data_IF_597450697362
#
_entry.id   IF_597450697362
#
_cell.length_a   1.000
_cell.length_b   1.000
_cell.length_c   1.000
_cell.angle_alpha   90.00
_cell.angle_beta   90.00
_cell.angle_gamma   90.00
#
_symmetry.space_group_name_H-M   'P 1'
#
loop_
_entity.id
_entity.type
_entity.pdbx_description
1 polymer ?
#
# COMPACT_ATOMS: atom_id res chain seq x y z
N UNK A 1 28.67 13.13 4.54
CA UNK A 1 27.24 14.02 5.10
C UNK A 1 26.93 15.08 4.62
N UNK A 2 25.86 15.51 3.93
CA UNK A 2 25.45 16.94 3.20
C UNK A 2 24.51 17.53 3.97
N UNK A 3 24.69 18.84 4.53
CA UNK A 3 23.72 19.73 5.13
C UNK A 3 23.21 20.51 4.11
N UNK A 4 21.52 20.70 4.14
CA UNK A 4 20.73 21.26 3.38
C UNK A 4 20.15 22.48 4.36
N UNK A 5 20.34 23.63 4.18
CA UNK A 5 18.76 24.55 4.57
C UNK A 5 17.41 24.42 3.86
N UNK A 6 16.73 23.93 4.39
CA UNK A 6 15.14 23.80 3.05
C UNK A 6 14.38 23.65 4.64
N UNK A 7 13.16 24.96 4.35
CA UNK A 7 12.68 25.20 4.88
C UNK A 7 12.83 25.93 6.46
N UNK A 8 13.74 26.20 6.58
CA UNK A 8 13.95 27.17 7.48
C UNK A 8 14.92 26.08 9.22
N UNK A 9 14.87 24.57 8.55
CA UNK A 9 15.22 23.66 9.00
C UNK A 9 16.39 23.03 8.66
N UNK A 10 18.24 22.32 9.27
CA UNK A 10 19.16 22.31 8.93
C UNK A 10 18.91 20.60 8.63
N UNK A 11 18.91 19.94 7.18
CA UNK A 11 18.65 18.81 7.07
C UNK A 11 20.00 17.94 6.67
N UNK A 12 19.91 17.23 7.29
CA UNK A 12 21.57 16.22 7.52
C UNK A 12 21.31 14.98 6.26
N UNK A 13 21.34 14.82 5.42
CA UNK A 13 22.05 14.14 4.37
C UNK A 13 23.32 12.97 4.67
N UNK A 14 22.78 11.53 5.23
CA UNK A 14 23.78 10.51 5.49
C UNK A 14 23.99 9.75 4.41
N UNK A 15 25.87 10.22 3.60
CA UNK A 15 25.83 9.02 2.60
C UNK A 15 26.48 7.83 2.83
N UNK A 16 25.33 6.73 2.59
CA UNK A 16 25.35 5.51 3.25
C UNK A 16 27.00 5.26 2.72
N UNK A 17 27.42 4.27 3.06
CA UNK A 17 28.73 3.15 2.95
C UNK A 17 28.46 2.71 1.18
N UNK A 18 29.31 3.01 0.49
CA UNK A 18 29.16 2.72 -0.74
C UNK A 18 29.04 1.72 -0.97
N UNK A 19 29.87 0.78 -0.30
CA UNK A 19 30.33 -0.93 -0.35
C UNK A 19 29.32 -2.13 -0.48
N UNK A 20 28.33 -1.39 0.10
CA UNK A 20 26.99 -2.61 0.23
C UNK A 20 25.98 -2.08 -0.87
N UNK A 21 25.75 -2.36 -2.25
CA UNK A 21 24.67 -2.12 -3.10
C UNK A 21 23.10 -2.58 -2.56
N UNK A 22 22.50 -1.42 -1.84
CA UNK A 22 21.10 -2.37 -1.48
C UNK A 22 20.21 -1.37 -2.78
N UNK A 23 19.87 -2.04 -3.83
CA UNK A 23 18.99 -1.39 -4.64
C UNK A 23 18.07 -1.12 -4.15
N UNK A 24 17.53 -0.97 -2.67
CA UNK A 24 15.93 -1.20 -2.69
C UNK A 24 16.10 0.34 -1.77
N UNK A 25 17.22 0.88 -1.38
CA UNK A 25 17.61 2.05 -0.30
C UNK A 25 17.89 3.66 -1.58
N UNK A 26 17.49 4.63 -0.92
CA UNK A 26 17.46 5.85 -1.88
C UNK A 26 19.51 5.81 -2.44
N UNK A 27 19.58 5.82 -3.11
CA UNK A 27 20.65 6.28 -3.67
C UNK A 27 20.77 8.19 -3.77
N UNK A 28 21.79 8.43 -3.49
CA UNK A 28 22.44 9.74 -4.29
C UNK A 28 23.40 9.11 -5.47
N UNK A 29 22.95 9.04 -6.58
CA UNK A 29 24.09 9.12 -8.06
C UNK A 29 24.04 10.36 -8.35
N UNK A 30 25.84 10.24 -7.89
CA UNK A 30 26.00 11.55 -8.34
C UNK A 30 26.52 11.16 -9.96
N UNK A 31 25.63 12.27 -10.70
CA UNK A 31 26.09 12.60 -12.21
C UNK A 31 27.29 12.81 -12.76
N UNK A 32 27.83 11.75 -12.05
CA UNK A 32 29.30 11.96 -13.11
C UNK A 32 29.36 12.15 -14.73
N UNK A 33 29.72 13.09 -15.08
CA UNK A 33 30.03 12.87 -16.98
C UNK A 33 31.07 11.85 -17.13
N UNK A 34 31.02 11.33 -18.16
CA UNK A 34 31.80 10.46 -18.71
C UNK A 34 33.42 10.57 -18.38
N UNK A 35 33.80 11.76 -18.82
CA UNK A 35 34.91 12.30 -18.57
C UNK A 35 35.22 12.51 -17.49
N UNK A 36 34.94 12.98 -16.36
CA UNK A 36 35.58 13.08 -15.14
C UNK A 36 35.11 12.14 -14.69
N UNK A 37 34.55 10.95 -14.91
CA UNK A 37 34.71 9.48 -14.25
C UNK A 37 36.11 8.97 -14.90
N UNK A 38 36.56 9.44 -15.95
CA UNK A 38 37.52 8.54 -16.73
C UNK A 38 38.79 9.37 -16.00
N UNK A 39 38.39 10.78 -15.93
CA UNK A 39 39.36 11.36 -15.25
C UNK A 39 39.74 11.05 -13.52
N UNK A 40 38.58 10.96 -13.03
CA UNK A 40 38.50 10.24 -11.71
C UNK A 40 39.28 8.77 -11.77
N UNK A 41 38.92 7.94 -12.44
CA UNK A 41 39.55 6.72 -13.00
C UNK A 41 41.00 6.57 -12.50
N UNK A 42 41.48 7.48 -13.59
CA UNK A 42 42.61 7.53 -14.08
C UNK A 42 44.14 8.42 -12.45
N UNK A 43 43.52 9.34 -12.20
CA UNK A 43 43.90 9.69 -10.80
C UNK A 43 43.97 9.08 -9.54
N UNK A 44 42.76 8.11 -10.18
CA UNK A 44 42.76 7.03 -8.90
C UNK A 44 43.85 5.91 -9.07
N UNK A 45 44.20 5.64 -10.41
CA UNK A 45 45.18 4.81 -10.84
C UNK A 45 46.37 4.75 -10.49
N UNK A 46 46.47 6.08 -10.67
CA UNK A 46 48.06 7.25 -10.62
C UNK A 46 48.92 7.13 -9.13
N UNK A 47 47.74 6.65 -7.91
CA UNK A 47 47.93 6.45 -6.94
C UNK A 47 48.52 8.14 -6.18
N UNK A 48 47.53 9.21 -6.83
CA UNK A 48 47.93 10.13 -6.13
C UNK A 48 49.39 10.30 -6.18
N UNK A 49 50.45 10.45 -6.68
CA UNK A 49 52.12 10.57 -6.29
C UNK A 49 52.83 11.23 -6.60
N UNK A 50 52.11 12.58 -7.15
CA UNK A 50 52.58 14.34 -7.45
C UNK A 50 51.75 14.90 -7.20
N UNK A 51 50.67 14.98 -6.21
CA UNK A 51 49.19 16.23 -6.48
C UNK A 51 49.08 16.48 -4.57
N UNK A 52 50.01 17.71 -4.33
CA UNK A 52 48.99 18.45 -3.34
C UNK A 52 47.91 18.47 -3.86
N UNK A 53 46.80 17.96 -2.58
CA UNK A 53 45.75 18.53 -2.77
C UNK A 53 45.45 19.84 -3.51
N UNK A 54 44.46 19.88 -4.58
CA UNK A 54 43.95 21.13 -5.30
C UNK A 54 42.86 21.54 -4.22
N UNK A 55 43.10 22.83 -3.18
CA UNK A 55 42.31 23.06 -2.15
C UNK A 55 41.23 24.20 -2.89
N UNK A 56 41.55 24.07 -4.59
CA UNK A 56 40.47 25.35 -5.14
C UNK A 56 39.20 24.36 -6.33
N UNK A 57 39.43 23.29 -7.25
CA UNK A 57 38.35 22.62 -7.52
C UNK A 57 37.10 22.79 -7.22
N UNK A 58 36.13 24.07 -7.68
CA UNK A 58 34.82 23.78 -7.00
C UNK A 58 34.45 22.94 -7.99
N UNK A 59 33.62 21.56 -7.79
CA UNK A 59 32.69 20.29 -8.29
C UNK A 59 31.27 21.02 -8.21
N UNK A 60 30.54 21.45 -9.20
CA UNK A 60 29.39 20.99 -8.92
C UNK A 60 28.43 20.14 -8.82
N UNK A 61 27.63 19.79 -7.67
CA UNK A 61 27.09 18.93 -7.33
C UNK A 61 25.29 18.91 -6.96
N UNK A 62 24.98 18.78 -8.15
CA UNK A 62 23.38 19.01 -8.51
C UNK A 62 22.42 18.02 -7.62
N UNK A 63 21.57 18.32 -7.06
CA UNK A 63 20.57 16.91 -6.24
C UNK A 63 19.58 17.08 -6.79
N UNK A 64 19.22 16.44 -7.58
CA UNK A 64 17.71 16.15 -8.14
C UNK A 64 17.34 15.64 -6.59
N UNK A 65 16.35 16.38 -6.28
CA UNK A 65 15.37 16.06 -4.84
C UNK A 65 14.44 16.14 -5.46
N UNK A 66 12.60 15.51 -5.32
CA UNK A 66 11.62 15.61 -5.82
C UNK A 66 11.70 17.08 -5.61
N UNK A 67 10.87 17.75 -6.36
CA UNK A 67 10.48 19.03 -6.23
C UNK A 67 9.27 19.54 -5.64
N UNK A 68 8.67 18.37 -5.24
CA UNK A 68 7.80 18.06 -4.07
C UNK A 68 8.15 18.23 -2.39
N UNK A 69 9.31 18.62 -2.10
CA UNK A 69 10.15 18.35 -0.63
C UNK A 69 10.05 16.87 -0.03
N UNK A 70 10.63 16.79 0.84
CA UNK A 70 10.41 15.14 1.63
C UNK A 70 9.02 15.31 2.02
N UNK A 71 8.38 13.75 1.48
CA UNK A 71 7.42 13.19 2.11
C UNK A 71 7.62 11.70 2.33
N UNK A 72 6.23 11.11 2.21
CA UNK A 72 6.59 9.90 2.46
C UNK A 72 6.31 9.15 1.59
N UNK A 73 7.05 8.22 1.51
CA UNK A 73 7.60 7.57 0.05
C UNK A 73 6.62 6.54 -1.12
N UNK A 74 5.10 6.56 -0.30
CA UNK A 74 3.91 6.11 -1.09
C UNK A 74 3.50 7.89 -1.87
N UNK A 75 3.39 8.66 -1.49
CA UNK A 75 3.24 9.93 -1.76
C UNK A 75 3.81 10.63 -3.17
N UNK A 76 5.41 9.48 -3.76
CA UNK A 76 6.24 10.03 -4.41
C UNK A 76 5.18 9.89 -5.53
N UNK A 77 5.40 10.91 -6.58
CA UNK A 77 4.94 11.29 -7.71
C UNK A 77 5.72 10.79 -9.08
N UNK A 78 5.61 9.89 -9.83
CA UNK A 78 4.36 9.86 -10.28
C UNK A 78 3.91 8.35 -8.95
N UNK A 79 2.38 8.55 -8.80
CA UNK A 79 1.94 8.02 -8.18
C UNK A 79 1.97 6.36 -9.13
N UNK A 80 1.43 4.62 -8.25
CA UNK A 80 1.96 3.86 -8.83
C UNK A 80 0.57 3.93 -10.19
N UNK A 81 0.70 3.22 -10.90
CA UNK A 81 0.34 3.18 -12.61
C UNK A 81 -1.25 2.54 -12.15
N UNK A 82 -2.33 2.77 -13.04
CA UNK A 82 -3.99 2.72 -12.41
C UNK A 82 -4.04 2.92 -11.13
N UNK A 83 -3.18 3.51 -10.45
CA UNK A 83 -3.72 3.87 -8.90
C UNK A 83 -5.15 4.89 -8.98
N UNK A 84 -6.13 5.11 -8.10
CA UNK A 84 -6.99 6.31 -8.54
C UNK A 84 -6.54 6.99 -6.91
N UNK A 85 -7.09 8.35 -7.31
CA UNK A 85 -6.95 9.42 -6.49
C UNK A 85 -7.77 9.19 -5.38
N UNK A 86 -7.44 9.48 -3.99
CA UNK A 86 -7.86 9.39 -2.35
C UNK A 86 -7.22 10.60 -1.96
N UNK A 87 -8.30 11.99 -1.75
CA UNK A 87 -7.80 13.23 -0.85
C UNK A 87 -5.82 13.32 -1.34
N UNK A 88 -4.87 13.73 -0.65
CA UNK A 88 -3.57 13.60 -0.75
C UNK A 88 -2.63 12.45 -1.53
N UNK A 89 -3.33 11.20 -0.97
CA UNK A 89 -2.78 10.46 -1.65
C UNK A 89 -3.76 9.25 -2.85
N UNK A 90 -3.37 8.13 -2.85
CA UNK A 90 -4.28 7.41 -3.98
C UNK A 90 -4.90 5.87 -2.98
N UNK A 91 -5.62 4.86 -3.75
CA UNK A 91 -5.78 3.01 -3.73
C UNK A 91 -5.41 3.10 -5.13
N UNK A 92 -5.09 1.62 -4.76
CA UNK A 92 -4.63 0.57 -6.21
C UNK A 92 -5.49 -0.67 -6.08
N UNK A 93 -6.00 -1.57 -6.93
CA UNK A 93 -6.64 -2.57 -6.36
C UNK A 93 -6.17 -3.77 -7.21
N UNK A 94 -5.31 -4.39 -7.72
CA UNK A 94 -4.66 -5.52 -8.74
C UNK A 94 -6.13 -6.60 -8.66
N UNK A 95 -6.32 -7.80 -10.02
CA UNK A 95 -7.10 -8.18 -10.37
C UNK A 95 -6.17 -9.42 -10.91
N UNK A 96 -6.82 -10.57 -10.35
CA UNK A 96 -6.75 -12.06 -11.79
C UNK A 96 -7.67 -12.18 -12.23
N UNK A 97 -7.54 -13.05 -13.46
CA UNK A 97 -8.73 -13.79 -14.14
C UNK A 97 -8.87 -14.97 -13.20
N UNK A 98 -10.98 -15.31 -13.03
CA UNK A 98 -10.95 -16.34 -13.21
C UNK A 98 -11.76 -17.11 -14.16
N UNK A 99 -11.85 -18.61 -14.10
CA UNK A 99 -12.04 -19.41 -15.06
C UNK A 99 -14.00 -18.66 -15.37
N UNK A 100 -14.33 -19.34 -13.81
CA UNK A 100 -15.97 -18.25 -13.50
C UNK A 100 -15.90 -17.28 -12.20
N UNK A 101 -16.70 -15.94 -12.69
CA UNK A 101 -17.16 -15.51 -11.75
C UNK A 101 -18.30 -15.91 -10.16
N UNK A 102 -19.01 -17.03 -10.82
CA UNK A 102 -19.24 -17.76 -9.41
C UNK A 102 -19.14 -19.55 -9.68
N UNK A 103 -18.54 -19.89 -8.89
CA UNK A 103 -18.57 -21.43 -9.55
C UNK A 103 -20.25 -22.10 -9.16
N UNK A 104 -21.11 -21.39 -8.42
CA UNK A 104 -22.53 -22.00 -8.28
C UNK A 104 -23.31 -21.72 -10.10
N UNK A 105 -22.66 -21.07 -10.58
CA UNK A 105 -23.44 -20.00 -12.24
C UNK A 105 -22.70 -20.27 -12.86
N UNK A 106 -22.08 -21.39 -13.39
CA UNK A 106 -21.49 -21.52 -14.70
C UNK A 106 -21.45 -20.85 -16.30
N UNK A 107 -22.86 -20.34 -15.91
CA UNK A 107 -23.68 -19.43 -17.75
C UNK A 107 -22.93 -18.22 -17.20
N UNK A 108 -22.71 -17.74 -16.26
CA UNK A 108 -22.10 -16.70 -16.03
C UNK A 108 -20.72 -16.14 -16.42
N UNK A 109 -19.93 -17.35 -17.25
CA UNK A 109 -18.62 -17.57 -17.58
C UNK A 109 -17.12 -16.61 -16.31
N UNK A 110 -16.16 -16.30 -17.06
CA UNK A 110 -15.46 -16.33 -16.40
C UNK A 110 -15.29 -14.65 -16.21
N UNK A 111 -14.27 -14.50 -15.27
CA UNK A 111 -14.43 -12.43 -14.85
C UNK A 111 -12.72 -12.35 -14.42
N UNK A 112 -12.83 -11.24 -13.00
CA UNK A 112 -12.00 -11.13 -12.08
C UNK A 112 -11.91 -11.38 -10.75
N UNK A 113 -11.26 -11.70 -10.44
CA UNK A 113 -10.97 -11.46 -8.29
C UNK A 113 -9.78 -10.78 -7.71
N UNK A 114 -10.32 -9.94 -6.90
CA UNK A 114 -9.11 -8.77 -6.26
C UNK A 114 -8.03 -9.78 -6.18
N UNK A 115 -6.95 -9.71 -5.82
CA UNK A 115 -5.58 -9.63 -5.36
C UNK A 115 -4.74 -9.33 -4.62
N UNK A 116 -4.67 -7.91 -4.55
CA UNK A 116 -4.13 -6.98 -3.59
C UNK A 116 -5.00 -5.68 -3.89
N UNK A 117 -4.86 -5.20 -2.47
CA UNK A 117 -5.78 -3.68 -2.25
C UNK A 117 -4.78 -3.23 -1.65
N UNK A 118 -4.08 -2.17 -1.85
CA UNK A 118 -3.24 -0.78 -1.69
C UNK A 118 -3.76 0.62 -1.65
N UNK A 119 -3.46 1.12 -0.41
CA UNK A 119 -3.65 2.72 -0.61
C UNK A 119 -2.28 3.66 0.37
N UNK A 120 -2.25 4.62 0.15
CA UNK A 120 -1.25 5.35 0.67
C UNK A 120 -2.38 6.56 1.10
N UNK A 121 -2.70 6.76 2.43
CA UNK A 121 -3.54 7.57 3.23
C UNK A 121 -3.01 8.56 3.48
N UNK A 122 -2.68 9.72 3.01
CA UNK A 122 -2.59 11.24 3.55
C UNK A 122 -3.39 11.92 4.58
N UNK A 123 -3.52 13.12 5.38
CA UNK A 123 -3.89 13.58 6.30
C UNK A 123 -5.45 13.91 5.81
N UNK A 124 -5.54 14.10 4.18
CA UNK A 124 -6.62 14.97 3.62
C UNK A 124 -7.57 13.62 2.93
N UNK A 125 -7.81 12.12 3.58
CA UNK A 125 -7.86 11.16 3.31
C UNK A 125 -9.63 11.01 2.91
N UNK A 126 -10.47 11.18 1.74
CA UNK A 126 -11.69 11.28 1.74
C UNK A 126 -12.55 10.01 2.40
N UNK A 127 -13.67 10.30 2.24
CA UNK A 127 -15.05 9.32 2.35
C UNK A 127 -15.23 8.39 0.86
N UNK A 128 -15.08 7.38 0.85
CA UNK A 128 -15.08 6.33 -0.08
C UNK A 128 -16.74 6.26 -0.80
N UNK A 129 -17.10 4.93 -1.69
CA UNK A 129 -18.27 5.05 -2.11
C UNK A 129 -18.64 4.10 -1.52
N UNK A 130 -19.93 3.81 -1.59
CA UNK A 130 -20.75 2.66 -1.23
C UNK A 130 -20.18 1.29 -2.26
N UNK A 131 -20.77 0.31 -1.94
CA UNK A 131 -21.15 -1.01 -2.79
C UNK A 131 -21.83 -0.93 -4.05
N UNK A 132 -21.21 -1.74 -4.90
CA UNK A 132 -22.42 -2.49 -6.59
C UNK A 132 -22.51 -3.59 -6.78
N UNK A 133 -23.15 -4.30 -7.28
CA UNK A 133 -22.93 -5.32 -8.25
C UNK A 133 -22.27 -5.18 -9.57
N UNK A 134 -22.02 -6.26 -9.98
CA UNK A 134 -21.92 -7.63 -9.32
C UNK A 134 -20.57 -8.08 -8.86
N UNK A 135 -20.30 -8.58 -7.78
CA UNK A 135 -18.89 -8.85 -7.32
C UNK A 135 -19.04 -10.22 -7.37
N UNK A 136 -17.91 -10.72 -7.48
CA UNK A 136 -17.01 -12.29 -7.90
C UNK A 136 -17.10 -12.62 -6.64
N UNK A 137 -18.16 -14.51 -6.89
CA UNK A 137 -18.68 -15.31 -5.89
C UNK A 137 -19.57 -14.75 -4.75
N UNK A 138 -20.27 -13.84 -5.47
CA UNK A 138 -21.59 -13.25 -4.30
C UNK A 138 -22.51 -14.75 -4.64
N UNK A 139 -22.72 -14.89 -5.93
CA UNK A 139 -23.95 -16.30 -6.36
C UNK A 139 -23.25 -17.38 -5.24
N UNK A 140 -21.83 -17.63 -4.98
CA UNK A 140 -21.75 -18.95 -4.39
C UNK A 140 -21.60 -18.30 -3.16
N UNK A 141 -21.30 -17.12 -2.42
CA UNK A 141 -21.80 -17.00 -1.05
C UNK A 141 -22.99 -17.35 -0.66
N UNK A 142 -24.20 -16.61 -1.16
CA UNK A 142 -25.38 -17.38 -1.58
C UNK A 142 -25.91 -18.62 -1.44
N UNK A 143 -25.25 -19.37 -2.02
CA UNK A 143 -25.70 -20.61 -1.89
C UNK A 143 -24.93 -21.17 -1.17
N UNK A 144 -23.67 -20.71 -0.74
CA UNK A 144 -23.33 -21.74 0.81
C UNK A 144 -24.03 -21.40 1.89
N UNK A 145 -24.70 -20.22 2.55
CA UNK A 145 -25.57 -19.60 3.18
C UNK A 145 -26.50 -20.57 2.93
N UNK A 146 -27.07 -21.21 1.61
CA UNK A 146 -28.29 -21.62 1.17
C UNK A 146 -28.14 -22.87 2.02
N UNK A 147 -27.03 -23.43 1.65
CA UNK A 147 -26.83 -25.44 1.97
C UNK A 147 -26.61 -25.06 3.27
N UNK A 148 -25.79 -24.60 3.78
CA UNK A 148 -26.01 -24.54 5.51
C UNK A 148 -27.37 -24.12 5.99
N UNK A 149 -28.06 -23.64 5.56
CA UNK A 149 -29.11 -23.18 6.39
C UNK A 149 -29.06 -22.26 7.29
N UNK A 150 -27.74 -21.43 6.65
CA UNK A 150 -27.12 -19.89 7.29
C UNK A 150 -28.77 -18.84 7.05
N UNK A 151 -28.90 -18.30 8.27
CA UNK A 151 -29.74 -16.55 7.91
C UNK A 151 -28.94 -15.46 8.14
N UNK A 152 -27.55 -15.43 8.24
CA UNK A 152 -26.44 -14.73 8.56
C UNK A 152 -26.74 -13.68 7.58
N UNK A 153 -26.20 -12.86 8.05
CA UNK A 153 -26.01 -11.14 6.93
C UNK A 153 -24.64 -11.36 6.16
N UNK A 154 -24.61 -11.19 4.83
CA UNK A 154 -23.48 -11.05 4.07
C UNK A 154 -23.25 -10.15 3.65
N UNK A 155 -22.11 -9.54 3.45
CA UNK A 155 -21.87 -8.12 2.80
C UNK A 155 -21.30 -8.33 1.56
N UNK A 156 -20.74 -7.08 1.00
CA UNK A 156 -19.58 -6.54 -0.35
C UNK A 156 -18.98 -6.11 0.68
N UNK A 157 -17.54 -6.62 1.38
CA UNK A 157 -16.46 -6.32 2.41
C UNK A 157 -16.02 -5.17 1.32
N UNK A 158 -15.47 -4.17 1.92
CA UNK A 158 -14.17 -3.45 1.26
C UNK A 158 -12.95 -3.78 1.36
N UNK A 159 -11.87 -4.10 0.44
CA UNK A 159 -10.62 -4.12 1.03
C UNK A 159 -9.92 -2.90 1.32
N UNK A 160 -10.04 -1.99 0.83
CA UNK A 160 -9.66 -0.70 1.30
C UNK A 160 -11.08 -0.12 1.67
N UNK A 161 -11.17 0.13 3.24
CA UNK A 161 -12.81 0.77 3.70
C UNK A 161 -13.27 1.91 3.26
N UNK A 162 -14.45 1.73 3.01
CA UNK A 162 -14.69 3.17 2.69
C UNK A 162 -14.53 4.40 3.08
N UNK A 163 -14.28 4.49 4.82
CA UNK A 163 -13.88 5.29 5.89
C UNK A 163 -12.55 5.73 5.56
N UNK A 164 -11.63 5.13 4.59
CA UNK A 164 -10.41 5.14 4.13
C UNK A 164 -10.51 5.60 2.91
N UNK A 165 -11.37 6.22 2.55
CA UNK A 165 -12.02 6.26 0.87
C UNK A 165 -11.34 5.08 -0.09
N UNK A 166 -11.72 3.86 0.38
CA UNK A 166 -12.04 2.94 -1.15
C UNK A 166 -13.57 2.84 -1.38
N UNK A 167 -13.16 2.64 -3.18
CA UNK A 167 -14.28 2.77 -3.32
C UNK A 167 -14.84 1.55 -4.37
N UNK A 168 -16.11 1.19 -4.40
CA UNK A 168 -16.99 0.40 -4.51
C UNK A 168 -18.16 -0.09 -5.67
N UNK A 169 -18.57 1.36 -6.21
CA UNK A 169 -19.69 1.59 -6.87
C UNK A 169 -19.43 1.27 -8.28
N UNK A 170 -18.06 1.67 -8.82
CA UNK A 170 -18.17 1.61 -10.57
C UNK A 170 -17.35 0.20 -11.02
N UNK A 171 -17.22 -0.01 -12.16
CA UNK A 171 -16.73 -1.35 -12.76
C UNK A 171 -15.43 -1.47 -12.53
N UNK A 172 -14.73 -0.22 -12.63
CA UNK A 172 -13.22 0.16 -12.42
C UNK A 172 -12.58 -0.08 -10.63
N UNK A 173 -13.51 0.30 -9.57
CA UNK A 173 -13.65 0.50 -8.35
C UNK A 173 -13.79 -1.04 -7.85
N UNK A 174 -14.94 -1.41 -8.16
CA UNK A 174 -15.35 -2.90 -7.66
C UNK A 174 -14.71 -4.10 -7.01
N UNK A 175 -13.77 -4.13 -8.04
CA UNK A 175 -12.41 -4.80 -7.45
C UNK A 175 -11.95 -4.72 -6.09
N UNK A 176 -12.17 -3.35 -5.50
CA UNK A 176 -11.83 -3.38 -4.11
C UNK A 176 -13.36 -4.19 -3.25
N UNK A 177 -14.05 -5.16 -3.81
CA UNK A 177 -14.89 -5.94 -2.75
C UNK A 177 -14.81 -7.56 -3.00
N UNK A 178 -14.77 -7.93 -1.82
CA UNK A 178 -15.04 -9.30 -1.48
C UNK A 178 -16.80 -9.89 -0.99
N UNK A 179 -16.52 -10.77 -1.33
CA UNK A 179 -18.02 -11.63 -0.45
C UNK A 179 -17.29 -11.88 0.82
N UNK A 180 -18.58 -11.69 1.94
CA UNK A 180 -18.55 -12.05 3.44
C UNK A 180 -19.31 -12.00 4.13
N UNK A 181 -18.91 -11.77 5.52
CA UNK A 181 -19.98 -11.63 6.57
C UNK A 181 -19.91 -10.32 7.10
N UNK A 182 -21.68 -10.14 7.33
CA UNK A 182 -21.20 -8.81 7.89
C UNK A 182 -20.56 -9.10 9.69
N UNK A 183 -21.05 -9.81 10.09
CA UNK A 183 -20.53 -10.06 10.98
C UNK A 183 -19.53 -11.51 11.24
N UNK A 184 -17.92 -10.93 11.35
CA UNK A 184 -16.99 -11.92 11.28
C UNK A 184 -15.97 -11.35 10.45
N UNK A 185 -16.01 -11.66 9.17
CA UNK A 185 -14.83 -10.41 8.44
C UNK A 185 -15.10 -8.95 8.33
N UNK A 186 -16.07 -8.77 7.95
CA UNK A 186 -16.58 -6.79 7.96
C UNK A 186 -16.75 -6.62 9.48
N UNK A 187 -17.35 -6.59 9.97
CA UNK A 187 -17.60 -6.30 11.34
C UNK A 187 -17.31 -7.05 12.64
N UNK A 188 -16.81 -7.07 13.69
CA UNK A 188 -16.85 -7.74 14.42
C UNK A 188 -15.42 -7.63 15.39
N UNK A 189 -14.92 -8.56 16.49
CA UNK A 189 -13.37 -8.22 16.97
C UNK A 189 -12.84 -9.64 17.42
N UNK A 190 -11.63 -9.70 16.69
CA UNK A 190 -11.33 -8.70 15.74
C UNK A 190 -12.18 -8.74 14.75
N UNK A 191 -11.70 -8.15 13.41
CA UNK A 191 -12.43 -8.01 12.14
C UNK A 191 -11.55 -7.06 11.35
N UNK A 192 -11.50 -6.93 9.94
CA UNK A 192 -11.11 -5.83 9.01
C UNK A 192 -11.47 -4.26 9.87
N UNK A 193 -12.65 -3.94 10.47
CA UNK A 193 -12.75 -3.04 10.96
C UNK A 193 -11.98 -2.74 12.52
N UNK A 194 -11.73 -3.50 12.56
CA UNK A 194 -10.49 -3.33 14.00
C UNK A 194 -9.20 -2.83 13.49
N UNK A 195 -8.84 -3.23 12.41
CA UNK A 195 -7.74 -2.03 11.75
C UNK A 195 -7.73 -1.15 11.22
N UNK A 196 -8.94 -1.18 10.60
CA UNK A 196 -9.08 0.12 10.06
C UNK A 196 -9.45 1.26 10.38
N UNK A 197 -10.01 1.01 11.91
CA UNK A 197 -9.99 1.86 12.99
C UNK A 197 -8.71 2.77 13.32
N UNK A 198 -7.75 1.70 13.65
CA UNK A 198 -6.05 1.95 13.84
C UNK A 198 -5.80 3.61 12.95
N UNK A 199 -6.03 2.80 11.75
CA UNK A 199 -5.54 3.69 10.48
C UNK A 199 -6.51 5.07 10.47
N UNK A 200 -7.45 4.76 10.30
CA UNK A 200 -8.41 6.16 10.95
C UNK A 200 -8.32 6.84 12.18
N UNK A 201 -8.13 6.69 13.25
CA UNK A 201 -7.62 7.13 14.35
C UNK A 201 -6.54 8.11 14.18
N UNK A 202 -5.87 7.76 13.72
CA UNK A 202 -4.12 8.03 13.31
C UNK A 202 -4.50 9.72 12.31
N UNK A 203 -5.18 9.05 10.95
CA UNK A 203 -5.68 10.24 9.99
C UNK A 203 -6.21 10.83 10.52
N UNK A 204 -7.19 10.80 11.38
CA UNK A 204 -8.01 11.68 12.28
C UNK A 204 -7.60 12.28 13.74
N UNK A 205 -6.13 12.35 13.66
CA UNK A 205 -5.39 12.90 14.86
C UNK A 205 -6.32 12.40 16.52
N UNK A 206 -6.89 10.97 16.27
CA UNK A 206 -7.32 10.36 17.89
C UNK A 206 -6.58 9.77 18.09
N UNK A 207 -5.44 9.07 17.31
CA UNK A 207 -4.50 7.91 17.91
C UNK A 207 -3.65 8.34 19.14
N UNK A 208 -3.62 7.90 20.51
CA UNK A 208 -2.71 8.71 21.55
C UNK A 208 -1.34 8.58 20.81
N UNK A 209 -0.81 9.51 21.22
CA UNK A 209 0.70 9.48 20.81
C UNK A 209 1.69 9.56 19.04
N UNK A 210 0.61 9.48 18.23
CA UNK A 210 0.92 9.23 16.66
C UNK A 210 0.13 10.09 16.09
N UNK A 211 0.84 11.59 15.56
CA UNK A 211 0.68 12.31 14.82
C UNK A 211 1.29 12.49 13.23
N UNK A 212 0.93 12.57 12.17
CA UNK A 212 0.82 12.35 10.90
C UNK A 212 1.11 14.16 10.62
N UNK A 213 2.56 14.13 10.58
CA UNK A 213 2.62 15.64 9.25
C UNK A 213 1.75 15.80 7.97
N UNK A 214 1.82 16.55 7.21
CA UNK A 214 1.23 17.02 6.20
C UNK A 214 1.84 16.68 5.01
N UNK A 215 2.94 16.40 4.90
CA UNK A 215 3.72 15.05 4.19
C UNK A 215 4.25 13.55 4.36
N UNK A 216 3.53 13.07 5.65
CA UNK A 216 3.37 11.70 5.94
C UNK A 216 1.98 10.90 5.89
N UNK A 217 2.30 9.65 5.62
CA UNK A 217 0.77 9.28 5.10
C UNK A 217 1.34 7.49 5.83
N UNK A 218 0.02 6.77 5.45
CA UNK A 218 -0.23 5.33 6.21
C UNK A 218 -0.03 4.81 4.53
N UNK A 219 0.58 3.52 4.52
CA UNK A 219 1.41 2.61 3.62
C UNK A 219 0.13 1.61 4.19
N UNK A 220 -0.91 1.40 3.24
CA UNK A 220 -2.04 0.51 3.91
C UNK A 220 -2.01 -0.63 2.79
N UNK A 221 -2.37 -1.68 2.97
CA UNK A 221 -2.46 -3.46 2.53
C UNK A 221 -3.25 -4.32 2.82
N UNK A 222 -4.12 -4.61 1.46
CA UNK A 222 -4.78 -5.81 1.84
C UNK A 222 -4.63 -6.85 0.90
N UNK A 223 -4.73 -8.22 1.32
CA UNK A 223 -4.15 -9.46 0.43
C UNK A 223 -5.07 -10.03 0.44
N UNK A 224 -6.31 -10.34 -0.26
CA UNK A 224 -7.12 -11.63 -0.31
C UNK A 224 -6.24 -12.85 -0.30
N UNK A 225 -6.84 -13.97 0.71
CA UNK A 225 -5.91 -15.41 0.84
C UNK A 225 -6.81 -16.36 0.37
N UNK A 226 -7.00 -17.03 -0.88
CA UNK A 226 -7.52 -17.78 -1.70
C UNK A 226 -7.25 -18.98 -1.42
N UNK A 227 -8.05 -20.32 -1.55
CA UNK A 227 -8.07 -21.74 -1.33
C UNK A 227 -7.09 -22.28 -2.63
N UNK A 228 -7.30 -22.00 -3.77
CA UNK A 228 -6.53 -22.33 -4.98
C UNK A 228 -7.26 -21.46 -6.49
N UNK A 229 -6.40 -21.84 -6.94
CA UNK A 229 -6.57 -21.10 -8.64
C UNK A 229 -8.41 -20.66 -9.77
N UNK A 230 -9.21 -21.46 -8.73
CA UNK A 230 -10.67 -21.59 -9.03
C UNK A 230 -11.37 -20.72 -7.93
N UNK A 231 -11.24 -20.31 -6.59
CA UNK A 231 -11.64 -19.69 -5.52
C UNK A 231 -12.17 -18.41 -6.16
N UNK A 232 -13.33 -17.70 -5.90
CA UNK A 232 -14.13 -16.85 -6.03
C UNK A 232 -14.16 -16.02 -4.93
N UNK A 233 -14.16 -16.37 -3.72
CA UNK A 233 -14.16 -15.88 -2.74
C UNK A 233 -12.93 -16.04 -2.10
N UNK A 234 -11.95 -15.19 -1.22
CA UNK A 234 -11.12 -15.48 -0.05
C UNK A 234 -11.63 -16.17 0.96
N UNK A 235 -10.88 -16.99 1.62
CA UNK A 235 -10.83 -18.25 2.80
C UNK A 235 -10.49 -16.97 4.07
N UNK A 236 -10.23 -15.69 3.68
CA UNK A 236 -9.67 -14.56 4.84
C UNK A 236 -8.66 -13.86 4.26
N UNK A 237 -8.64 -12.15 4.78
CA UNK A 237 -7.85 -11.27 4.03
C UNK A 237 -6.48 -11.33 5.09
N UNK A 238 -5.28 -11.07 4.36
CA UNK A 238 -4.18 -10.56 5.48
C UNK A 238 -4.09 -8.98 5.31
N UNK A 239 -3.85 -8.19 6.06
CA UNK A 239 -3.48 -6.62 6.12
C UNK A 239 -2.55 -6.19 6.96
N UNK A 240 -1.67 -5.11 6.93
CA UNK A 240 -0.31 -4.59 7.02
C UNK A 240 -0.80 -3.13 6.89
N UNK A 241 -0.01 -2.57 7.72
CA UNK A 241 -0.08 -1.04 7.38
C UNK A 241 1.15 -0.39 8.39
N UNK A 242 2.06 0.25 7.44
CA UNK A 242 3.09 1.22 8.29
C UNK A 242 2.56 2.48 8.31
N UNK A 243 3.42 3.42 9.22
CA UNK A 243 3.51 5.09 8.71
C UNK A 243 4.44 5.28 8.20
N UNK A 244 4.53 6.28 6.78
CA UNK A 244 5.80 6.75 6.28
C UNK A 244 6.10 7.61 6.48
N UNK A 245 6.81 8.13 6.94
CA UNK A 245 7.43 9.52 7.25
C UNK A 245 7.72 10.67 6.04
N UNK A 246 7.79 11.49 6.20
CA UNK A 246 8.34 12.76 5.36
C UNK A 246 10.15 12.52 5.50
N UNK A 247 10.48 12.54 6.64
CA UNK A 247 12.06 12.33 6.67
C UNK A 247 12.63 11.11 6.67
N UNK A 248 11.76 9.75 5.74
CA UNK A 248 12.22 8.96 5.44
C UNK A 248 11.97 7.58 6.67
N UNK A 249 11.47 7.69 7.59
CA UNK A 249 11.31 6.69 8.44
C UNK A 249 10.19 6.03 8.44
N UNK A 250 10.40 4.77 8.53
CA UNK A 250 8.78 3.77 8.45
C UNK A 250 8.54 3.23 10.00
N UNK A 251 7.55 3.92 10.37
CA UNK A 251 7.17 2.89 11.86
C UNK A 251 5.89 2.31 11.27
N UNK A 252 5.88 0.82 12.06
CA UNK A 252 4.80 -0.34 11.79
C UNK A 252 3.49 0.12 12.55
N UNK A 253 2.46 0.51 11.63
CA UNK A 253 1.01 1.17 12.52
C UNK A 253 0.34 -0.38 12.81
N UNK A 254 0.53 -1.33 12.18
CA UNK A 254 0.14 -3.36 12.87
C UNK A 254 0.66 -4.15 12.04
N UNK A 255 1.54 -4.81 12.33
CA UNK A 255 2.00 -5.56 11.91
C UNK A 255 0.77 -6.60 10.56
N UNK A 256 1.68 -7.43 9.93
CA UNK A 256 0.89 -8.86 9.45
C UNK A 256 -0.23 -9.58 10.05
N UNK A 257 -1.74 -9.37 9.64
CA UNK A 257 -2.10 -10.07 10.76
C UNK A 257 -3.68 -10.46 9.25
N UNK A 258 -3.87 -11.72 10.02
CA UNK A 258 -5.29 -12.57 9.16
C UNK A 258 -6.20 -11.73 10.00
N UNK A 259 -7.45 -12.04 9.14
CA UNK A 259 -8.96 -11.97 9.48
C UNK A 259 -9.25 -13.06 8.66
N UNK A 260 -9.89 -14.26 9.01
CA UNK A 260 -10.72 -15.06 8.73
C UNK A 260 -12.03 -14.77 8.13
N UNK A 261 -12.61 -15.60 6.88
CA UNK A 261 -13.61 -15.27 6.43
C UNK A 261 -14.71 -15.97 6.70
N UNK A 262 -15.10 -15.97 8.35
CA UNK A 262 -15.84 -17.19 8.83
C UNK A 262 -17.05 -16.38 9.74
N UNK A 263 -17.67 -16.63 10.20
CA UNK A 263 -18.69 -16.37 10.82
C UNK A 263 -18.28 -15.84 12.42
N UNK A 264 -18.78 -14.49 12.61
CA UNK A 264 -18.04 -14.11 14.10
C UNK A 264 -16.36 -14.84 13.97
N UNK A 265 -15.94 -14.71 15.50
CA UNK A 265 -15.06 -15.23 15.63
C UNK A 265 -14.86 -16.83 15.85
N UNK A 266 -15.83 -17.31 15.32
CA UNK A 266 -15.80 -18.68 15.55
C UNK A 266 -15.24 -20.00 14.87
N UNK A 267 -14.41 -19.60 13.72
CA UNK A 267 -13.72 -20.22 12.83
C UNK A 267 -15.09 -21.03 11.83
N UNK A 268 -15.97 -21.00 12.19
CA UNK A 268 -17.12 -22.10 11.78
C UNK A 268 -17.74 -20.85 10.32
N UNK A 269 -17.65 -21.90 9.32
CA UNK A 269 -19.14 -21.02 8.58
C UNK A 269 -18.14 -20.17 7.30
N UNK A 270 -16.55 -20.08 7.16
CA UNK A 270 -15.90 -19.86 6.06
C UNK A 270 -16.65 -19.76 4.55
N UNK A 271 -16.74 -18.66 4.42
CA UNK A 271 -17.32 -18.56 2.44
C UNK A 271 -15.86 -18.94 1.99
N UNK A 272 -15.12 -18.56 1.84
CA UNK A 272 -13.98 -19.30 1.06
C UNK A 272 -14.21 -20.81 0.48
N UNK A 273 -13.76 -20.32 -0.83
CA UNK A 273 -14.26 -21.98 -1.32
C UNK A 273 -13.05 -22.72 -2.06
#
# INVERSE_FOLDING_TARGET
MIPNLGNGEWDTYVLSDAHVLDRTSPCVQAHVTPGEKQFAATQLADGFKDQRVIDADQFELTFSLPDTGPQASCLNNPAPINSLPNGDGWFLNTTEAVPLVNQSDPAGGGGFRPTRAQACLGLNTKLGTNTSNPVTGMKDAEAYAKANTLTYDQSRCHLIARVLGGKGTSKLTRCNLVPCWQVGMNTGKPSMRTYETIAEDVIKGRAPGVVLGTNDAIFYQVIPVYKDANSTIPVGVTMNANIQRANGTTEELFPNVYVPNTYSNTGLYNLGN
#
